data_IF_865593584074
#
_entry.id   IF_865593584074
#
_cell.length_a   1.000
_cell.length_b   1.000
_cell.length_c   1.000
_cell.angle_alpha   90.00
_cell.angle_beta   90.00
_cell.angle_gamma   90.00
#
_symmetry.space_group_name_H-M   'P 1'
#
loop_
_entity.id
_entity.type
_entity.pdbx_description
1 polymer ?
#
# COMPACT_ATOMS: atom_id res chain seq x y z
N UNK A 1 -28.95 13.11 -2.57
CA UNK A 1 -28.84 11.29 -2.22
C UNK A 1 -28.64 10.18 -1.19
N UNK A 2 -29.21 9.55 -0.79
CA UNK A 2 -28.67 8.63 0.52
C UNK A 2 -28.33 7.01 0.29
N UNK A 3 -27.36 6.50 0.32
CA UNK A 3 -27.09 4.99 -0.52
C UNK A 3 -27.33 4.47 0.76
N UNK A 4 -28.71 3.22 0.06
CA UNK A 4 -29.40 2.20 0.90
C UNK A 4 -28.15 0.81 0.30
N UNK A 5 -28.91 -0.34 1.05
CA UNK A 5 -28.22 -1.71 1.29
C UNK A 5 -29.18 -1.95 -0.36
N UNK A 6 -29.97 -1.66 -1.17
CA UNK A 6 -30.34 -1.73 -2.19
C UNK A 6 -29.67 -1.39 -3.10
N UNK A 7 -28.58 -0.18 -3.13
CA UNK A 7 -28.22 -0.16 -3.96
C UNK A 7 -26.84 -0.15 -4.55
N UNK A 8 -26.09 -0.81 -5.69
CA UNK A 8 -24.87 -1.14 -5.99
C UNK A 8 -24.23 -0.44 -6.79
N UNK A 9 -22.81 -0.46 -7.36
CA UNK A 9 -22.09 0.36 -8.27
C UNK A 9 -22.58 0.29 -9.26
N UNK A 10 -22.51 1.34 -10.12
CA UNK A 10 -23.31 1.85 -11.21
C UNK A 10 -24.50 1.59 -11.34
N UNK A 11 -25.39 1.57 -10.46
CA UNK A 11 -26.95 2.32 -10.31
C UNK A 11 -27.01 3.37 -10.65
N UNK A 12 -28.55 3.87 -11.13
CA UNK A 12 -29.13 5.09 -11.46
C UNK A 12 -29.90 5.46 -10.25
N UNK A 13 -29.70 6.82 -9.54
CA UNK A 13 -30.56 6.76 -8.14
C UNK A 13 -32.05 7.55 -9.09
N UNK A 14 -31.67 8.71 -9.65
CA UNK A 14 -33.05 9.00 -10.30
C UNK A 14 -32.81 9.17 -11.70
N UNK A 15 -34.10 8.49 -12.43
CA UNK A 15 -33.89 8.59 -13.88
C UNK A 15 -35.74 9.81 -14.01
N UNK A 16 -34.67 10.79 -14.93
CA UNK A 16 -35.86 12.03 -15.94
C UNK A 16 -36.19 11.32 -17.03
N UNK A 17 -37.63 11.05 -17.36
CA UNK A 17 -38.20 10.44 -18.02
C UNK A 17 -38.60 11.67 -19.32
N UNK A 18 -39.24 12.77 -18.64
CA UNK A 18 -40.13 13.70 -19.53
C UNK A 18 -38.94 14.83 -20.44
N UNK A 19 -39.67 15.06 -21.39
CA UNK A 19 -38.96 15.87 -22.78
C UNK A 19 -38.69 17.35 -22.23
N UNK A 20 -38.89 17.67 -21.08
CA UNK A 20 -38.63 19.39 -20.38
C UNK A 20 -37.24 19.31 -19.92
N UNK A 21 -36.63 20.40 -19.90
CA UNK A 21 -35.69 20.97 -20.11
C UNK A 21 -35.29 20.64 -18.70
N UNK A 22 -34.56 19.78 -18.02
CA UNK A 22 -34.51 20.02 -16.33
C UNK A 22 -33.43 20.67 -15.81
N UNK A 23 -33.14 21.33 -15.22
CA UNK A 23 -32.89 22.02 -14.58
C UNK A 23 -32.17 21.90 -12.96
N UNK A 24 -31.06 21.70 -12.30
CA UNK A 24 -30.50 21.05 -11.72
C UNK A 24 -29.16 21.79 -10.97
N UNK A 25 -29.68 22.09 -9.93
CA UNK A 25 -28.24 23.66 -8.72
C UNK A 25 -27.08 22.57 -8.72
N UNK A 26 -26.18 21.68 -9.30
CA UNK A 26 -24.97 21.52 -9.09
C UNK A 26 -24.54 21.58 -7.63
N UNK A 27 -24.39 22.87 -7.20
CA UNK A 27 -24.07 22.98 -5.95
C UNK A 27 -24.76 22.52 -4.88
N UNK A 28 -26.09 21.96 -5.12
CA UNK A 28 -27.31 20.98 -4.16
C UNK A 28 -26.75 19.68 -4.29
N UNK A 29 -26.10 19.34 -5.16
CA UNK A 29 -25.92 17.73 -5.32
C UNK A 29 -24.86 17.04 -4.18
N UNK A 30 -25.91 16.58 -3.53
CA UNK A 30 -25.05 15.49 -2.45
C UNK A 30 -25.41 14.59 -2.37
N UNK A 31 -24.10 13.46 -1.94
CA UNK A 31 -24.01 11.98 -1.76
C UNK A 31 -23.72 11.77 -0.12
N UNK A 32 -24.99 10.74 0.78
CA UNK A 32 -24.71 10.52 1.93
C UNK A 32 -24.78 8.87 1.95
N UNK A 33 -24.08 7.89 2.69
CA UNK A 33 -23.50 6.87 3.16
C UNK A 33 -22.91 6.20 2.11
N UNK A 34 -21.79 6.39 1.39
CA UNK A 34 -21.23 6.36 0.18
C UNK A 34 -20.69 5.14 0.87
N UNK A 35 -20.20 4.83 1.76
CA UNK A 35 -19.62 3.78 2.51
C UNK A 35 -20.18 2.58 2.60
N UNK A 36 -21.55 2.65 1.73
CA UNK A 36 -22.42 1.48 1.78
C UNK A 36 -22.03 0.88 -0.11
N UNK A 37 -21.48 1.62 -0.70
CA UNK A 37 -21.27 1.09 -1.72
C UNK A 37 -19.77 0.73 -1.83
N UNK A 38 -18.98 0.60 -0.88
CA UNK A 38 -17.35 0.63 -1.13
C UNK A 38 -16.96 -0.66 -0.85
N UNK A 39 -16.89 -1.66 -0.58
CA UNK A 39 -16.66 -2.69 -0.77
C UNK A 39 -16.49 -3.16 -1.63
N UNK A 40 -17.10 -3.21 -2.45
CA UNK A 40 -16.86 -3.74 -4.30
C UNK A 40 -15.56 -3.15 -4.75
N UNK A 41 -14.59 -3.86 -5.74
CA UNK A 41 -14.07 -3.54 -6.93
C UNK A 41 -14.44 -2.52 -7.89
N UNK A 42 -15.18 -1.61 -7.41
CA UNK A 42 -15.20 -0.83 -8.65
C UNK A 42 -14.13 -0.03 -9.48
N UNK A 43 -14.07 -0.45 -10.94
CA UNK A 43 -12.93 0.56 -11.97
C UNK A 43 -14.24 1.16 -12.38
N UNK A 44 -14.30 2.75 -12.59
CA UNK A 44 -15.37 3.06 -13.08
C UNK A 44 -16.59 4.08 -12.67
N UNK A 45 -17.18 4.54 -13.69
CA UNK A 45 -18.61 5.22 -12.40
C UNK A 45 -18.88 4.61 -11.51
N UNK A 46 -18.98 4.85 -10.54
CA UNK A 46 -19.40 4.33 -9.09
C UNK A 46 -20.60 4.60 -8.88
N UNK A 47 -21.06 6.04 -9.48
CA UNK A 47 -22.79 5.75 -9.08
C UNK A 47 -23.34 7.07 -9.93
N UNK A 48 -24.85 6.94 -10.78
CA UNK A 48 -25.22 7.86 -11.47
C UNK A 48 -26.42 8.05 -10.56
N UNK A 49 -26.10 10.12 -10.40
CA UNK A 49 -26.92 10.46 -8.99
C UNK A 49 -28.12 10.78 -10.35
N UNK A 50 -28.03 11.16 -11.35
CA UNK A 50 -29.19 11.34 -11.74
C UNK A 50 -29.08 11.38 -13.70
N UNK A 51 -30.09 10.62 -13.87
CA UNK A 51 -30.03 10.32 -15.20
C UNK A 51 -30.86 11.22 -16.27
N UNK A 52 -31.39 11.89 -17.29
CA UNK A 52 -31.81 12.42 -18.25
C UNK A 52 -32.57 11.51 -19.87
N UNK A 53 -33.42 11.11 -20.28
CA UNK A 53 -33.13 10.80 -21.86
C UNK A 53 -33.14 12.02 -22.66
N UNK A 54 -33.16 13.11 -22.49
CA UNK A 54 -32.52 14.79 -22.80
C UNK A 54 -31.15 15.44 -22.09
N UNK A 55 -31.23 16.12 -22.38
CA UNK A 55 -29.90 16.88 -21.76
C UNK A 55 -30.48 17.62 -20.24
N UNK A 56 -29.55 17.53 -19.42
CA UNK A 56 -29.71 18.49 -18.37
C UNK A 56 -28.54 19.58 -17.75
N UNK A 57 -29.60 20.79 -17.68
CA UNK A 57 -29.38 21.87 -17.43
C UNK A 57 -28.03 21.78 -16.30
N UNK A 58 -27.11 21.78 -15.70
CA UNK A 58 -26.56 21.82 -14.45
C UNK A 58 -25.89 23.20 -14.21
N UNK A 59 -26.74 24.16 -13.38
CA UNK A 59 -26.60 25.55 -13.04
C UNK A 59 -25.41 25.15 -12.08
N UNK A 60 -24.18 26.62 -11.89
CA UNK A 60 -22.96 26.55 -10.89
C UNK A 60 -22.30 25.09 -11.06
N UNK A 61 -22.40 24.47 -12.30
CA UNK A 61 -21.31 23.68 -12.67
C UNK A 61 -19.66 24.41 -12.65
N UNK A 62 -18.95 24.31 -11.96
CA UNK A 62 -17.33 24.46 -11.87
C UNK A 62 -16.64 24.35 -13.13
N UNK A 63 -17.08 23.48 -14.50
CA UNK A 63 -15.98 22.83 -15.36
C UNK A 63 -15.33 21.65 -14.96
N UNK A 64 -14.63 21.48 -15.81
CA UNK A 64 -13.18 19.80 -16.12
C UNK A 64 -12.32 20.23 -15.23
N UNK A 65 -11.89 21.79 -15.02
CA UNK A 65 -10.47 22.10 -14.10
C UNK A 65 -10.77 22.60 -12.63
N UNK A 66 -11.86 22.38 -12.12
CA UNK A 66 -12.10 22.09 -10.91
C UNK A 66 -12.66 20.78 -10.84
N UNK A 67 -11.95 19.79 -10.28
CA UNK A 67 -12.62 18.49 -9.58
C UNK A 67 -13.23 19.03 -8.53
N UNK A 68 -14.52 18.57 -8.54
CA UNK A 68 -15.23 19.03 -7.26
C UNK A 68 -15.69 17.92 -6.41
N UNK A 69 -14.49 18.08 -5.35
CA UNK A 69 -14.97 16.86 -4.18
C UNK A 69 -15.53 17.67 -3.22
N UNK A 70 -16.40 16.17 -2.84
CA UNK A 70 -17.37 16.37 -1.88
C UNK A 70 -17.23 15.25 -0.67
N UNK A 71 -17.41 15.65 0.17
CA UNK A 71 -17.23 14.82 1.49
C UNK A 71 -18.81 14.47 2.00
N UNK A 72 -18.45 12.84 2.51
CA UNK A 72 -19.79 12.38 3.52
C UNK A 72 -18.67 11.13 4.07
N UNK A 73 -18.76 11.97 5.29
CA UNK A 73 -18.13 11.38 6.46
C UNK A 73 -16.29 11.44 5.97
N UNK A 74 -15.98 10.02 5.92
CA UNK A 74 -14.64 9.75 6.28
C UNK A 74 -14.46 9.38 4.50
N UNK A 75 -15.13 10.15 3.49
CA UNK A 75 -15.05 9.83 2.08
C UNK A 75 -15.19 11.47 1.29
N UNK A 76 -14.28 11.25 0.88
CA UNK A 76 -13.83 12.22 -0.40
C UNK A 76 -14.51 11.29 -1.71
N UNK A 77 -15.40 12.38 -2.12
CA UNK A 77 -16.03 11.98 -3.90
C UNK A 77 -15.96 12.51 -4.62
N UNK A 78 -15.84 12.21 -5.71
CA UNK A 78 -15.57 13.52 -7.03
C UNK A 78 -16.72 13.58 -7.56
N UNK A 79 -17.54 14.52 -7.80
CA UNK A 79 -19.05 14.41 -8.30
C UNK A 79 -18.66 15.03 -10.05
N UNK A 80 -19.34 14.55 -10.96
CA UNK A 80 -18.96 15.09 -12.41
C UNK A 80 -20.34 14.62 -13.58
N UNK A 81 -20.16 15.17 -14.63
CA UNK A 81 -21.03 15.12 -15.60
C UNK A 81 -20.60 13.72 -16.86
N UNK A 82 -21.35 13.53 -17.52
CA UNK A 82 -20.57 12.32 -18.34
C UNK A 82 -20.31 13.02 -19.73
N UNK A 83 -20.72 14.26 -19.58
CA UNK A 83 -19.61 14.78 -20.95
C UNK A 83 -19.23 15.88 -20.62
N UNK A 84 -18.90 15.90 -19.35
CA UNK A 84 -17.77 17.35 -18.44
C UNK A 84 -18.20 18.22 -19.01
N UNK A 85 -19.69 18.71 -18.84
CA UNK A 85 -20.16 19.95 -18.99
C UNK A 85 -21.56 20.35 -18.48
N UNK A 86 -21.87 21.67 -18.14
CA UNK A 86 -23.13 21.83 -17.68
C UNK A 86 -24.25 21.59 -18.10
N UNK A 87 -24.17 21.27 -19.64
CA UNK A 87 -25.29 20.76 -20.20
C UNK A 87 -25.24 19.05 -20.63
N UNK A 88 -25.83 18.10 -19.73
CA UNK A 88 -25.32 16.65 -19.88
C UNK A 88 -26.47 15.92 -19.67
N UNK A 89 -26.19 14.68 -20.21
CA UNK A 89 -27.43 13.78 -19.73
C UNK A 89 -27.49 13.21 -18.51
N UNK A 90 -25.77 13.33 -17.83
CA UNK A 90 -25.95 12.48 -16.25
C UNK A 90 -25.25 13.59 -15.55
N UNK A 91 -25.55 13.39 -14.08
CA UNK A 91 -24.10 13.28 -12.97
C UNK A 91 -23.58 12.70 -12.12
N UNK A 92 -22.85 11.88 -12.20
CA UNK A 92 -21.96 10.77 -11.92
C UNK A 92 -20.95 11.03 -10.56
N UNK A 93 -20.96 10.07 -10.03
CA UNK A 93 -20.08 9.73 -8.77
C UNK A 93 -18.55 8.94 -9.76
N UNK A 94 -17.57 9.83 -9.89
CA UNK A 94 -16.30 8.96 -10.84
C UNK A 94 -15.17 8.56 -10.14
N UNK A 95 -15.16 8.68 -8.69
CA UNK A 95 -14.07 8.06 -8.40
C UNK A 95 -14.71 8.51 -6.27
N UNK A 96 -13.63 8.23 -5.94
CA UNK A 96 -13.59 8.48 -4.07
C UNK A 96 -11.82 8.05 -3.37
N UNK A 97 -11.82 8.83 -2.17
CA UNK A 97 -10.83 8.93 -1.50
C UNK A 97 -11.20 7.98 0.02
N UNK A 98 -11.13 7.29 0.63
CA UNK A 98 -10.90 7.14 2.07
C UNK A 98 -10.03 7.44 2.69
N UNK A 99 -10.05 8.00 4.22
CA UNK A 99 -8.90 8.36 4.90
C UNK A 99 -9.44 7.96 6.53
N UNK A 100 -9.54 7.03 6.53
CA UNK A 100 -9.82 6.65 8.18
C UNK A 100 -9.28 5.56 8.89
N UNK A 101 -8.02 5.61 9.54
CA UNK A 101 -7.42 4.74 10.17
C UNK A 101 -7.85 3.68 11.32
N UNK A 102 -8.93 4.31 11.33
CA UNK A 102 -9.80 3.66 12.89
C UNK A 102 -10.88 2.42 11.80
N UNK A 103 -11.09 2.39 10.56
CA UNK A 103 -11.86 1.50 10.33
C UNK A 103 -11.03 0.44 9.52
N UNK A 104 -9.76 0.71 9.26
CA UNK A 104 -8.53 -0.30 8.81
C UNK A 104 -8.04 -1.46 9.46
N UNK A 105 -9.06 -2.18 10.16
CA UNK A 105 -9.04 -4.10 10.50
C UNK A 105 -9.70 -4.67 10.02
N UNK A 106 -9.26 -5.57 9.72
CA UNK A 106 -9.51 -7.38 8.94
C UNK A 106 -9.25 -8.29 10.15
N UNK A 107 -10.22 -9.08 9.86
CA UNK A 107 -9.99 -10.44 11.38
C UNK A 107 -10.84 -11.60 10.74
N UNK A 108 -11.58 -11.50 10.04
CA UNK A 108 -11.78 -12.86 10.22
C UNK A 108 -12.79 -12.61 8.19
N UNK A 109 -12.83 -14.05 7.74
CA UNK A 109 -13.98 -13.98 6.61
C UNK A 109 -12.84 -13.96 5.12
N UNK A 110 -13.24 -14.28 4.30
CA UNK A 110 -12.61 -13.96 3.36
C UNK A 110 -12.97 -12.82 2.14
N UNK A 111 -12.41 -11.88 1.37
CA UNK A 111 -12.47 -10.87 0.84
C UNK A 111 -10.84 -10.33 -0.66
N UNK A 112 -11.69 -10.04 -1.30
CA UNK A 112 -10.18 -9.80 -2.74
C UNK A 112 -9.59 -8.94 -1.80
N UNK A 113 -9.86 -7.70 -0.96
CA UNK A 113 -9.05 -6.51 -0.63
C UNK A 113 -9.54 -6.18 0.40
N UNK A 114 -8.06 -5.74 1.34
CA UNK A 114 -8.53 -4.59 2.62
C UNK A 114 -7.79 -3.51 2.49
N UNK A 115 -7.96 -2.44 2.96
CA UNK A 115 -7.28 -1.31 2.58
C UNK A 115 -7.54 -0.36 3.68
N UNK A 116 -6.69 0.30 4.31
CA UNK A 116 -6.50 1.61 5.07
C UNK A 116 -7.28 2.62 4.93
N UNK A 117 -6.38 2.95 3.74
CA UNK A 117 -6.50 4.31 2.67
C UNK A 117 -6.45 4.04 1.38
N UNK A 118 -7.73 4.83 0.24
CA UNK A 118 -8.02 4.01 -0.68
C UNK A 118 -8.34 5.41 -2.04
N UNK A 119 -7.75 5.61 -2.88
CA UNK A 119 -7.93 6.98 -3.82
C UNK A 119 -8.51 6.15 -4.86
N UNK A 120 -9.74 6.17 -5.73
CA UNK A 120 -9.53 5.86 -7.25
C UNK A 120 -9.91 7.05 -7.98
N UNK A 121 -9.09 8.37 -7.46
CA UNK A 121 -9.00 9.70 -8.59
C UNK A 121 -7.42 9.78 -8.47
N UNK A 122 -6.74 9.41 -7.76
CA UNK A 122 -5.35 9.81 -8.20
C UNK A 122 -4.85 11.02 -6.93
N UNK A 123 -5.80 11.25 -5.74
CA UNK A 123 -5.02 12.05 -4.78
C UNK A 123 -4.19 11.28 -3.75
N UNK A 124 -3.62 12.31 -2.70
CA UNK A 124 -2.71 11.85 -1.89
C UNK A 124 -3.33 10.68 -0.64
N UNK A 125 -2.45 9.91 -0.61
CA UNK A 125 -3.25 8.61 0.55
C UNK A 125 -2.12 8.89 1.44
N UNK A 126 -2.61 9.42 2.61
CA UNK A 126 -1.47 9.74 3.38
C UNK A 126 -1.90 9.29 4.81
N UNK A 127 -1.16 8.64 5.92
CA UNK A 127 -1.45 8.37 7.25
C UNK A 127 -2.27 7.87 7.50
N UNK A 128 -2.47 6.41 6.64
CA UNK A 128 -3.46 5.28 6.83
C UNK A 128 -2.97 4.20 7.41
N UNK A 129 -3.38 3.30 8.06
CA UNK A 129 -3.17 1.93 8.73
C UNK A 129 -4.54 1.06 8.17
N UNK A 130 -4.07 -0.26 8.17
CA UNK A 130 -4.92 -1.20 8.25
C UNK A 130 -3.95 -2.29 9.22
N UNK A 131 -5.16 -2.71 10.16
CA UNK A 131 -4.53 -4.19 10.87
C UNK A 131 -5.01 -5.37 10.51
N UNK A 132 -4.42 -6.41 10.45
CA UNK A 132 -4.88 -7.55 9.81
C UNK A 132 -4.72 -8.64 11.33
N UNK A 133 -5.45 -9.27 11.70
CA UNK A 133 -5.75 -10.33 12.70
C UNK A 133 -6.09 -11.19 12.40
N UNK A 134 -6.33 -11.79 11.36
CA UNK A 134 -7.07 -13.04 10.93
C UNK A 134 -7.99 -12.97 9.60
N UNK A 135 -8.37 -14.27 8.64
CA UNK A 135 -9.16 -14.26 7.86
C UNK A 135 -8.24 -14.30 6.19
N UNK A 136 -8.89 -14.46 5.53
CA UNK A 136 -8.39 -14.60 3.98
C UNK A 136 -8.48 -13.38 3.26
N UNK A 137 -7.31 -12.86 2.50
CA UNK A 137 -7.15 -11.92 1.96
C UNK A 137 -6.15 -12.09 0.39
N UNK A 138 -7.05 -11.39 -0.80
CA UNK A 138 -6.14 -11.61 -1.93
C UNK A 138 -5.26 -10.11 -2.40
N UNK A 139 -5.41 -9.38 -1.73
CA UNK A 139 -4.86 -8.38 -0.94
C UNK A 139 -4.83 -7.17 0.01
N UNK A 140 -3.59 -6.82 0.93
CA UNK A 140 -3.83 -5.98 2.34
C UNK A 140 -2.82 -4.82 1.64
N UNK A 141 -3.39 -3.47 1.71
CA UNK A 141 -2.75 -2.06 2.00
C UNK A 141 -2.61 -1.38 3.21
N UNK A 142 -1.97 -0.64 3.72
CA UNK A 142 -2.23 0.41 4.17
C UNK A 142 -2.55 1.55 3.61
N UNK A 143 -2.22 1.90 2.49
CA UNK A 143 -2.41 3.10 1.77
C UNK A 143 -2.80 1.90 -0.12
N UNK A 144 -3.57 2.87 -0.57
CA UNK A 144 -4.06 2.40 -2.36
C UNK A 144 -4.20 2.99 -3.22
N UNK A 145 -3.58 3.73 -4.13
CA UNK A 145 -3.89 4.50 -5.29
C UNK A 145 -4.26 4.13 -6.53
N UNK A 146 -5.30 3.61 -7.11
CA UNK A 146 -5.56 2.57 -8.15
C UNK A 146 -5.22 3.61 -9.20
N UNK A 147 -4.97 3.01 -10.34
CA UNK A 147 -5.03 3.16 -11.97
C UNK A 147 -6.04 4.10 -12.48
N UNK A 148 -6.48 5.23 -12.77
CA UNK A 148 -7.74 5.95 -12.63
C UNK A 148 -7.60 6.47 -14.34
N UNK A 149 -7.44 6.15 -15.39
CA UNK A 149 -7.31 6.30 -16.64
C UNK A 149 -8.10 6.83 -17.62
N UNK A 150 -9.27 6.94 -16.45
CA UNK A 150 -11.06 7.32 -17.24
C UNK A 150 -10.88 8.58 -16.87
N UNK A 151 -10.41 9.61 -16.42
CA UNK A 151 -10.42 11.14 -16.04
C UNK A 151 -10.27 11.74 -17.43
N UNK A 152 -10.95 10.91 -18.62
CA UNK A 152 -10.74 11.72 -19.97
C UNK A 152 -11.05 13.58 -20.35
N UNK A 153 -10.13 14.38 -20.29
CA UNK A 153 -10.37 15.43 -19.92
C UNK A 153 -9.47 17.05 -20.41
N UNK A 154 -8.39 15.92 -20.54
CA UNK A 154 -7.01 16.88 -20.57
C UNK A 154 -6.63 17.94 -19.59
N UNK A 155 -7.03 17.62 -18.22
CA UNK A 155 -7.19 18.13 -16.75
C UNK A 155 -5.84 17.32 -16.31
N UNK A 156 -4.59 17.85 -16.04
CA UNK A 156 -3.45 16.99 -15.45
C UNK A 156 -4.12 15.92 -14.22
N UNK A 157 -3.19 15.18 -14.94
CA UNK A 157 -3.68 13.63 -13.46
C UNK A 157 -2.84 13.89 -12.77
N UNK A 158 -3.40 13.90 -11.36
CA UNK A 158 -3.19 14.03 -10.18
C UNK A 158 -2.01 13.23 -10.18
N UNK A 159 -1.20 13.29 -9.99
CA UNK A 159 0.07 12.33 -9.67
C UNK A 159 -0.31 11.37 -8.35
N UNK A 160 -0.99 10.98 -7.51
CA UNK A 160 -1.04 10.14 -6.41
C UNK A 160 -0.45 10.06 -5.82
N UNK A 161 0.57 10.35 -4.52
CA UNK A 161 1.50 10.17 -4.00
C UNK A 161 0.90 9.44 -2.58
N UNK A 162 1.41 8.03 -2.14
CA UNK A 162 1.56 7.76 -1.27
C UNK A 162 2.22 7.90 -0.10
N UNK A 163 1.66 8.18 1.48
CA UNK A 163 2.98 8.73 2.39
C UNK A 163 2.22 7.85 3.94
N UNK A 164 3.54 7.40 4.76
CA UNK A 164 3.49 7.32 5.97
C UNK A 164 2.14 6.48 6.10
N UNK A 165 2.08 5.63 5.07
CA UNK A 165 0.64 4.58 5.15
C UNK A 165 1.35 3.14 5.83
N UNK A 166 0.59 2.36 7.08
CA UNK A 166 0.76 1.16 7.39
C UNK A 166 0.11 0.35 7.23
N UNK A 167 1.25 -1.00 7.25
CA UNK A 167 0.07 -2.40 7.29
C UNK A 167 0.45 -3.24 8.34
N UNK A 168 -0.27 -3.77 9.12
CA UNK A 168 0.09 -4.28 10.44
C UNK A 168 -0.47 -5.69 10.06
N UNK A 169 0.33 -6.83 10.14
CA UNK A 169 -0.05 -8.41 9.73
C UNK A 169 0.19 -9.06 11.50
N UNK A 170 -0.72 -9.50 11.84
CA UNK A 170 -0.49 -10.08 13.08
C UNK A 170 -1.30 -11.58 12.81
N UNK A 171 -2.04 -12.05 11.60
CA UNK A 171 -2.53 -13.43 11.95
C UNK A 171 -3.53 -13.52 9.99
N UNK A 172 -3.66 -14.71 9.78
CA UNK A 172 -4.60 -14.31 8.49
C UNK A 172 -3.59 -15.09 7.28
N UNK A 173 -4.52 -15.40 6.25
CA UNK A 173 -3.70 -15.60 5.20
C UNK A 173 -3.86 -14.32 4.05
N UNK A 174 -3.03 -14.39 3.39
CA UNK A 174 -2.84 -13.06 2.53
C UNK A 174 -1.67 -13.00 1.22
N UNK A 175 -2.56 -13.01 -0.05
CA UNK A 175 -1.46 -13.53 -1.05
C UNK A 175 -0.60 -12.21 -1.75
N UNK A 176 -0.84 -10.84 -1.55
CA UNK A 176 0.25 -9.99 -1.29
C UNK A 176 -0.35 -9.06 -0.34
N UNK A 177 0.79 -8.02 -0.28
CA UNK A 177 0.72 -7.32 0.92
C UNK A 177 1.41 -5.94 1.05
N UNK A 178 1.16 -5.16 1.08
CA UNK A 178 1.67 -3.91 0.84
C UNK A 178 1.46 -2.67 2.12
N UNK A 179 2.78 -1.95 2.38
CA UNK A 179 2.51 -0.84 3.36
C UNK A 179 1.73 0.31 2.63
N UNK A 180 2.16 0.43 1.36
CA UNK A 180 1.91 1.37 0.37
C UNK A 180 1.55 0.88 -1.27
N UNK A 181 0.64 0.87 -2.25
CA UNK A 181 0.92 0.81 -3.39
C UNK A 181 0.16 1.77 -4.24
N UNK A 182 1.37 2.50 -5.36
CA UNK A 182 0.84 3.36 -6.04
C UNK A 182 0.37 3.01 -7.61
N UNK A 183 -0.60 3.14 -8.48
CA UNK A 183 -0.96 2.09 -9.51
C UNK A 183 -1.04 3.46 -10.81
N UNK A 184 -0.06 4.66 -10.26
CA UNK A 184 -0.26 5.91 -11.37
C UNK A 184 1.40 5.69 -11.71
N UNK A 185 1.13 6.32 -13.12
CA UNK A 185 2.89 6.18 -13.58
C UNK A 185 3.51 6.78 -13.29
N UNK A 186 3.60 8.09 -12.43
CA UNK A 186 4.04 9.73 -12.07
C UNK A 186 3.96 9.39 -10.17
N UNK A 187 3.44 8.87 -9.94
CA UNK A 187 3.04 8.79 -8.65
C UNK A 187 4.34 8.01 -8.10
N UNK A 188 4.47 8.78 -6.16
CA UNK A 188 5.68 8.05 -5.46
C UNK A 188 4.92 7.51 -4.26
N UNK A 189 5.82 6.52 -3.68
CA UNK A 189 5.46 6.25 -2.24
C UNK A 189 6.97 6.18 -1.34
N UNK A 190 6.06 6.74 -0.04
CA UNK A 190 6.94 7.71 0.58
C UNK A 190 7.08 7.08 2.00
N UNK A 191 7.70 7.15 3.17
CA UNK A 191 7.66 6.65 4.23
C UNK A 191 6.57 5.48 4.75
N UNK A 192 6.04 4.96 3.98
CA UNK A 192 5.36 3.85 4.19
C UNK A 192 5.72 2.34 4.36
N UNK A 193 4.77 2.00 5.29
CA UNK A 193 5.75 0.59 5.93
C UNK A 193 4.75 -0.67 6.26
N UNK A 194 5.04 -1.96 5.68
CA UNK A 194 4.89 -3.24 6.52
C UNK A 194 5.15 -4.25 7.62
N UNK A 195 4.39 -4.30 8.57
CA UNK A 195 4.46 -4.62 9.77
C UNK A 195 4.46 -6.29 10.21
N UNK A 196 4.98 -7.27 9.65
CA UNK A 196 4.49 -8.70 10.00
C UNK A 196 4.85 -9.64 11.58
N UNK A 197 4.29 -9.73 12.67
CA UNK A 197 4.04 -10.12 13.32
C UNK A 197 3.42 -11.62 13.55
N UNK A 198 2.81 -11.94 13.29
CA UNK A 198 2.38 -13.12 12.81
C UNK A 198 1.61 -13.36 11.09
N UNK A 199 0.86 -15.00 10.81
CA UNK A 199 0.33 -15.24 9.81
C UNK A 199 1.44 -15.60 8.44
N UNK A 200 0.39 -15.46 7.03
CA UNK A 200 1.14 -16.20 6.37
C UNK A 200 0.44 -15.31 5.05
N UNK A 201 1.69 -14.38 4.23
CA UNK A 201 1.66 -13.49 3.00
C UNK A 201 1.59 -14.61 2.12
N UNK A 202 1.47 -15.33 1.42
CA UNK A 202 1.26 -16.83 0.19
C UNK A 202 2.22 -16.25 -0.69
N UNK A 203 2.29 -14.98 -1.46
CA UNK A 203 2.68 -14.03 -2.27
C UNK A 203 4.03 -12.90 -1.73
N UNK A 204 4.06 -11.48 -2.53
CA UNK A 204 5.26 -11.26 -1.87
C UNK A 204 4.52 -10.19 -0.80
N UNK A 205 5.42 -9.41 0.11
CA UNK A 205 5.74 -8.52 0.91
C UNK A 205 6.11 -7.34 0.52
N UNK A 206 5.46 -6.15 0.43
CA UNK A 206 6.44 -4.84 -0.18
C UNK A 206 5.96 -3.71 1.48
N UNK A 207 7.25 -2.92 1.67
CA UNK A 207 7.08 -1.66 2.26
C UNK A 207 6.29 -0.69 1.64
N UNK A 208 6.54 -0.24 0.42
CA UNK A 208 5.94 0.63 -0.64
C UNK A 208 6.42 -0.27 -2.17
N UNK A 209 5.51 0.06 -2.92
CA UNK A 209 5.00 0.04 -4.19
C UNK A 209 4.86 1.09 -5.47
N UNK A 210 5.78 0.74 -6.14
CA UNK A 210 4.88 1.58 -7.21
C UNK A 210 4.68 0.27 -8.57
N UNK A 211 4.09 -0.55 -8.79
CA UNK A 211 3.11 -1.29 -9.47
C UNK A 211 2.69 -1.21 -10.97
N UNK A 212 2.40 0.05 -11.28
CA UNK A 212 2.01 0.44 -12.30
C UNK A 212 3.73 0.41 -13.25
N UNK A 213 2.87 -0.22 -14.75
CA UNK A 213 4.38 -1.15 -15.58
C UNK A 213 5.14 0.35 -16.01
N UNK A 214 4.65 0.91 -16.02
CA UNK A 214 5.94 2.26 -16.55
C UNK A 214 5.73 3.47 -15.87
N UNK A 215 6.03 3.23 -14.09
CA UNK A 215 6.29 3.91 -13.25
C UNK A 215 7.37 4.55 -13.05
N UNK A 216 7.62 5.39 -12.66
CA UNK A 216 8.20 6.82 -13.08
C UNK A 216 9.01 7.87 -12.18
N UNK A 217 7.97 7.05 -11.11
CA UNK A 217 8.09 8.50 -9.20
C UNK A 217 9.06 7.34 -8.36
N UNK A 218 9.26 7.49 -7.14
CA UNK A 218 10.27 6.97 -6.33
C UNK A 218 9.56 6.33 -5.04
N UNK A 219 10.15 5.40 -4.89
CA UNK A 219 9.78 4.66 -3.63
C UNK A 219 11.01 4.43 -2.55
N UNK A 220 10.77 5.58 -2.06
CA UNK A 220 11.75 6.04 -0.83
C UNK A 220 11.33 6.25 0.57
N UNK A 221 12.18 5.97 1.26
CA UNK A 221 12.29 5.54 3.07
C UNK A 221 11.14 4.40 3.55
N UNK A 222 10.93 3.93 2.23
CA UNK A 222 10.04 2.48 3.09
C UNK A 222 10.27 1.59 3.63
N UNK A 223 9.73 0.70 4.36
CA UNK A 223 10.02 -0.01 5.38
C UNK A 223 9.08 -1.65 5.61
N UNK A 224 9.91 -2.71 5.67
CA UNK A 224 9.48 -4.17 6.23
C UNK A 224 9.75 -4.36 7.42
N UNK A 225 9.43 -4.82 8.69
CA UNK A 225 9.69 -5.19 9.49
C UNK A 225 8.93 -6.82 9.89
N UNK A 226 9.73 -7.55 9.81
CA UNK A 226 8.82 -8.86 10.33
C UNK A 226 10.11 -9.46 11.67
N UNK A 227 9.10 -9.97 12.40
CA UNK A 227 9.34 -10.55 13.24
C UNK A 227 8.37 -12.15 13.84
N UNK A 228 7.29 -11.95 12.74
CA UNK A 228 7.13 -13.31 13.19
C UNK A 228 6.16 -14.11 11.73
N UNK A 229 5.89 -14.92 11.61
CA UNK A 229 4.71 -15.70 10.14
C UNK A 229 5.87 -15.72 9.41
N UNK A 230 5.15 -16.44 7.78
CA UNK A 230 5.51 -16.97 6.77
C UNK A 230 5.20 -16.15 5.52
N UNK A 231 6.67 -15.29 4.55
CA UNK A 231 6.43 -14.85 3.62
C UNK A 231 6.86 -16.34 2.40
N UNK A 232 5.82 -16.38 1.37
CA UNK A 232 6.25 -17.59 0.54
C UNK A 232 7.00 -16.94 -0.77
N UNK A 233 6.41 -15.73 -1.05
CA UNK A 233 7.30 -14.56 -2.45
C UNK A 233 8.50 -14.04 -1.31
N UNK A 234 8.84 -12.81 -2.50
CA UNK A 234 9.80 -12.03 -2.18
C UNK A 234 9.41 -10.80 -1.53
N UNK A 235 10.25 -10.48 -0.07
CA UNK A 235 9.57 -8.76 0.68
C UNK A 235 10.76 -7.99 -0.46
N UNK A 236 10.13 -6.89 -0.15
CA UNK A 236 10.50 -5.95 -0.63
C UNK A 236 10.27 -4.33 -0.19
N UNK A 237 11.96 -3.85 0.64
CA UNK A 237 11.19 -2.60 1.03
C UNK A 237 10.56 -1.43 0.47
N UNK A 238 11.49 -1.23 -0.54
CA UNK A 238 11.12 -0.37 -1.75
C UNK A 238 10.74 -1.21 -3.11
N UNK A 239 9.97 -0.88 -3.94
CA UNK A 239 9.54 -2.00 -5.22
C UNK A 239 8.81 -0.55 -6.32
N UNK A 240 9.76 -0.59 -7.49
CA UNK A 240 9.14 -0.24 -8.77
C UNK A 240 8.94 -1.38 -9.79
N UNK A 241 7.88 -1.45 -10.28
CA UNK A 241 7.99 -2.04 -12.11
C UNK A 241 8.59 -1.68 -13.22
N UNK A 242 8.64 -0.16 -13.17
CA UNK A 242 9.41 0.77 -14.19
C UNK A 242 10.71 1.03 -14.07
N UNK A 243 10.84 2.54 -14.53
CA UNK A 243 11.99 3.09 -14.25
C UNK A 243 12.50 3.80 -12.92
N UNK A 244 11.55 4.07 -12.16
CA UNK A 244 11.41 4.72 -10.99
C UNK A 244 12.22 4.53 -9.86
N UNK A 245 12.65 5.08 -9.49
CA UNK A 245 13.89 4.58 -8.42
C UNK A 245 13.40 4.10 -7.04
N UNK A 246 14.48 3.35 -6.20
CA UNK A 246 14.04 2.60 -5.06
C UNK A 246 15.18 3.08 -4.35
N UNK A 247 14.67 3.57 -3.26
CA UNK A 247 16.50 4.43 -2.51
C UNK A 247 15.54 4.57 -1.19
N UNK A 248 16.74 4.61 0.10
CA UNK A 248 16.50 4.86 1.63
C UNK A 248 15.72 3.93 2.19
N UNK A 249 15.31 2.87 1.69
CA UNK A 249 14.14 1.86 1.95
C UNK A 249 15.05 0.85 3.13
N UNK A 250 14.44 0.27 4.32
CA UNK A 250 14.85 -0.62 5.07
C UNK A 250 13.82 -1.63 5.07
N UNK A 251 15.10 -2.91 5.47
CA UNK A 251 13.80 -4.39 5.59
C UNK A 251 14.97 -4.49 7.26
N UNK A 252 13.78 -4.89 8.15
CA UNK A 252 13.73 -5.39 9.93
C UNK A 252 13.65 -7.00 9.75
N UNK A 253 14.83 -7.53 9.62
CA UNK A 253 14.39 -8.71 10.53
C UNK A 253 14.65 -9.16 12.10
N UNK A 254 13.79 -8.66 13.08
CA UNK A 254 13.21 -8.54 13.92
C UNK A 254 13.23 -7.21 14.42
N UNK A 255 12.38 -6.75 15.70
CA UNK A 255 12.24 -5.48 15.96
C UNK A 255 13.19 -4.69 16.85
N UNK A 256 14.28 -5.83 17.42
CA UNK A 256 15.34 -4.98 17.90
C UNK A 256 15.78 -4.88 19.23
N UNK A 257 14.26 -5.26 20.02
CA UNK A 257 14.25 -5.72 21.20
C UNK A 257 13.32 -6.75 21.89
N UNK A 258 12.21 -7.56 20.86
CA UNK A 258 11.98 -9.06 21.20
C UNK A 258 12.33 -10.29 20.00
N UNK A 259 12.48 -11.14 20.61
CA UNK A 259 13.08 -12.77 20.12
C UNK A 259 12.61 -12.30 18.63
N UNK A 260 12.81 -13.13 17.51
CA UNK A 260 11.85 -13.56 16.40
C UNK A 260 10.86 -14.83 16.86
N UNK A 261 9.66 -14.98 16.19
CA UNK A 261 9.21 -16.10 16.22
C UNK A 261 9.65 -17.14 15.87
N UNK A 262 9.41 -18.62 16.20
CA UNK A 262 10.38 -19.58 15.64
C UNK A 262 9.50 -19.86 14.32
N UNK A 263 10.10 -20.37 13.10
CA UNK A 263 9.70 -20.82 11.90
C UNK A 263 9.12 -19.51 11.26
N UNK A 264 9.85 -18.35 11.50
CA UNK A 264 10.11 -17.12 10.59
C UNK A 264 10.56 -17.10 9.57
N UNK A 265 9.86 -17.24 8.52
CA UNK A 265 10.44 -17.89 7.13
C UNK A 265 10.03 -16.80 6.34
N UNK A 266 11.47 -16.34 5.17
CA UNK A 266 10.85 -15.99 3.94
C UNK A 266 11.41 -16.83 3.08
N UNK A 267 10.37 -17.37 2.08
CA UNK A 267 10.86 -18.52 1.02
C UNK A 267 11.76 -17.76 0.03
N UNK A 268 11.51 -16.85 -0.73
CA UNK A 268 12.10 -15.66 -1.96
C UNK A 268 13.02 -14.87 -1.22
N UNK A 269 13.30 -13.74 -2.17
CA UNK A 269 14.64 -13.02 -1.65
C UNK A 269 14.08 -11.74 -0.78
N UNK A 270 14.82 -11.38 -0.40
CA UNK A 270 14.41 -10.21 0.50
C UNK A 270 15.73 -9.00 -0.19
N UNK A 271 14.90 -8.04 -0.86
CA UNK A 271 15.13 -7.08 -1.47
C UNK A 271 15.41 -5.67 -0.68
N UNK A 272 16.19 -4.63 -1.30
CA UNK A 272 16.12 -3.31 -0.47
C UNK A 272 15.36 -2.53 -1.14
N UNK A 273 15.43 -2.79 -2.49
CA UNK A 273 14.59 -1.91 -3.82
C UNK A 273 14.86 -2.76 -5.03
N UNK A 274 14.01 -2.51 -5.81
CA UNK A 274 13.86 -3.85 -7.12
C UNK A 274 15.03 -3.51 -8.15
N UNK A 275 15.86 -2.83 -7.90
CA UNK A 275 17.68 -2.45 -9.17
C UNK A 275 18.80 -2.74 -8.09
N UNK A 276 19.43 -3.83 -8.56
CA UNK A 276 20.65 -3.62 -8.47
C UNK A 276 21.03 -2.65 -8.72
N UNK A 277 20.89 -1.38 -9.58
CA UNK A 277 21.92 -0.44 -10.24
C UNK A 277 21.26 0.88 -8.98
N UNK A 278 20.83 0.42 -8.16
CA UNK A 278 20.11 1.76 -7.30
C UNK A 278 19.94 1.33 -5.94
N UNK A 279 20.66 0.82 -5.22
CA UNK A 279 20.98 0.99 -3.94
C UNK A 279 21.10 1.52 -2.65
N UNK A 280 21.17 3.00 -3.29
CA UNK A 280 21.37 4.23 -2.49
C UNK A 280 20.81 3.66 -1.00
N UNK A 281 21.16 4.17 0.33
CA UNK A 281 20.69 3.80 1.62
C UNK A 281 19.70 3.15 1.99
N UNK A 282 19.64 1.59 0.75
CA UNK A 282 19.06 0.40 1.29
C UNK A 282 19.81 -0.11 2.00
N UNK A 283 19.20 -0.44 3.26
CA UNK A 283 19.00 -1.36 4.84
C UNK A 283 18.61 -2.42 5.32
N UNK A 284 19.28 -3.18 5.20
CA UNK A 284 18.62 -4.94 5.82
C UNK A 284 19.36 -4.77 7.18
N UNK A 285 18.90 -4.81 8.32
CA UNK A 285 19.25 -5.22 9.63
C UNK A 285 18.60 -5.96 10.42
N UNK A 286 19.63 -6.93 10.14
CA UNK A 286 19.70 -8.16 11.19
C UNK A 286 19.91 -8.29 12.53
N UNK A 287 17.86 -7.64 13.29
CA UNK A 287 18.19 -6.95 14.76
C UNK A 287 17.78 -8.46 15.92
N UNK A 288 17.51 -9.83 15.12
CA UNK A 288 17.37 -10.99 15.94
C UNK A 288 17.66 -12.37 15.10
N UNK A 289 18.49 -13.37 15.80
CA UNK A 289 18.45 -14.75 15.11
C UNK A 289 17.40 -15.71 15.01
N UNK A 290 17.63 -16.34 13.88
CA UNK A 290 16.41 -17.76 13.52
C UNK A 290 15.70 -17.15 12.11
N UNK A 291 15.79 -16.10 11.55
CA UNK A 291 15.40 -15.91 10.52
C UNK A 291 15.85 -16.49 9.36
N UNK A 292 14.98 -17.81 8.48
CA UNK A 292 14.99 -17.97 7.22
C UNK A 292 14.87 -17.33 6.04
N UNK A 293 15.91 -17.11 5.53
CA UNK A 293 15.69 -16.65 4.20
C UNK A 293 15.83 -17.24 2.83
N UNK A 294 15.11 -17.08 1.54
CA UNK A 294 15.69 -17.87 0.22
C UNK A 294 17.36 -17.20 0.27
N UNK A 295 16.82 -15.43 0.17
CA UNK A 295 18.19 -14.94 -0.49
C UNK A 295 18.40 -13.17 0.13
N UNK A 296 19.51 -12.56 0.36
CA UNK A 296 19.35 -11.01 0.60
C UNK A 296 20.24 -10.26 -1.17
N UNK A 297 19.06 -9.00 -1.66
CA UNK A 297 19.63 -8.22 -2.68
C UNK A 297 19.50 -6.93 -2.36
N UNK A 298 20.26 -6.24 -3.37
CA UNK A 298 20.18 -4.63 -3.07
C UNK A 298 19.92 -4.03 -2.58
N UNK A 299 21.12 -3.71 -1.40
CA UNK A 299 21.03 -3.27 -0.32
C UNK A 299 22.58 -2.33 -0.11
N UNK A 300 22.57 -1.56 -0.13
CA UNK A 300 23.98 -1.02 -0.12
C UNK A 300 24.52 -1.04 1.40
N UNK A 301 23.78 -1.32 2.51
CA UNK A 301 24.72 -1.62 3.74
C UNK A 301 23.48 -3.00 4.63
N UNK A 302 23.91 -4.03 5.26
CA UNK A 302 23.68 -5.04 5.51
C UNK A 302 24.14 -5.35 7.22
N UNK A 303 23.51 -4.90 8.60
CA UNK A 303 24.33 -4.83 9.64
C UNK A 303 23.04 -5.78 10.24
N UNK A 304 24.49 -6.77 11.02
CA UNK A 304 23.81 -7.56 12.09
C UNK A 304 23.81 -6.95 13.70
N UNK A 305 22.87 -7.22 14.38
CA UNK A 305 22.92 -6.84 15.70
C UNK A 305 22.97 -8.30 16.78
N UNK A 306 24.51 -8.23 16.95
CA UNK A 306 24.60 -9.51 18.09
C UNK A 306 24.82 -8.75 19.60
N UNK A 307 23.66 -9.30 20.49
CA UNK A 307 23.46 -9.39 21.71
C UNK A 307 23.54 -10.53 22.40
N UNK A 308 22.74 -10.25 23.65
CA UNK A 308 23.05 -11.43 24.76
C UNK A 308 22.28 -12.85 24.49
N UNK A 309 21.33 -12.38 23.24
CA UNK A 309 20.54 -13.29 22.97
C UNK A 309 21.04 -14.09 21.90
N UNK A 310 22.25 -13.62 21.04
CA UNK A 310 22.92 -14.97 20.50
C UNK A 310 24.10 -15.58 20.65
N UNK A 311 23.42 -16.90 21.11
CA UNK A 311 24.71 -17.44 21.60
C UNK A 311 26.03 -17.95 20.55
N UNK A 312 27.17 -18.19 21.28
CA UNK A 312 28.26 -19.19 20.41
C UNK A 312 27.31 -20.11 19.21
N UNK A 313 28.11 -20.05 17.81
CA UNK A 313 27.60 -21.00 16.80
C UNK A 313 26.13 -20.88 16.37
N UNK A 314 25.05 -19.93 16.57
CA UNK A 314 23.72 -19.49 16.52
C UNK A 314 23.81 -19.45 15.02
N UNK A 315 23.14 -19.76 14.32
CA UNK A 315 22.90 -18.74 12.87
C UNK A 315 21.82 -17.31 13.13
N UNK A 316 22.77 -16.34 13.00
CA UNK A 316 21.69 -15.18 12.94
C UNK A 316 21.15 -14.77 12.11
N UNK A 317 21.11 -15.48 10.54
CA UNK A 317 20.30 -15.79 9.10
C UNK A 317 20.63 -16.55 8.51
N UNK A 318 19.86 -17.63 8.35
CA UNK A 318 19.82 -18.58 7.54
C UNK A 318 19.60 -18.55 5.98
N UNK A 319 20.10 -18.57 5.30
CA UNK A 319 20.27 -18.63 3.54
C UNK A 319 20.23 -19.36 2.68
N UNK A 320 18.93 -19.97 1.85
CA UNK A 320 18.61 -21.17 1.78
C UNK A 320 19.05 -21.36 0.03
N UNK A 321 19.30 -20.57 -0.34
CA UNK A 321 19.93 -19.86 -1.99
C UNK A 321 20.80 -19.49 -2.11
N UNK A 322 22.02 -20.01 -2.60
CA UNK A 322 23.14 -18.88 -3.43
C UNK A 322 23.33 -17.34 -3.06
N UNK A 323 23.73 -16.72 -2.73
CA UNK A 323 23.51 -15.72 -2.65
C UNK A 323 24.83 -14.83 -3.03
N UNK A 324 24.89 -13.38 -4.22
CA UNK A 324 26.04 -12.89 -4.50
C UNK A 324 25.84 -11.34 -3.69
N UNK A 325 26.42 -10.98 -2.70
CA UNK A 325 26.24 -9.63 -2.27
C UNK A 325 27.13 -8.44 -2.92
N UNK A 326 27.07 -8.38 -4.29
CA UNK A 326 27.24 -7.15 -5.29
C UNK A 326 26.65 -5.97 -4.92
N UNK A 327 27.20 -5.03 -4.70
CA UNK A 327 27.31 -3.35 -4.00
C UNK A 327 26.82 -3.64 -2.70
N UNK A 328 27.15 -3.99 -1.79
CA UNK A 328 26.45 -4.54 -0.18
C UNK A 328 28.03 -4.46 0.19
N UNK A 329 27.94 -3.15 1.23
CA UNK A 329 28.72 -3.56 2.65
C UNK A 329 28.00 -4.25 4.14
N UNK A 330 28.84 -4.90 4.10
CA UNK A 330 28.17 -5.78 5.73
C UNK A 330 29.24 -4.35 6.62
N UNK A 331 28.30 -4.33 7.68
CA UNK A 331 28.73 -2.95 8.41
C UNK A 331 29.28 -4.03 9.83
N UNK A 332 30.59 -3.75 10.50
CA UNK A 332 31.34 -3.97 11.68
C UNK A 332 30.31 -4.04 12.83
N UNK A 333 30.45 -5.19 13.46
CA UNK A 333 29.27 -4.93 14.79
C UNK A 333 30.07 -3.52 15.71
N UNK A 334 29.07 -2.96 16.49
CA UNK A 334 30.20 -2.03 17.59
C UNK A 334 30.93 -2.65 18.49
N UNK A 335 31.96 -2.26 18.75
CA UNK A 335 32.69 -2.81 20.28
C UNK A 335 31.60 -3.17 21.18
N UNK A 336 31.13 -2.42 21.67
CA UNK A 336 29.83 -1.62 22.61
C UNK A 336 28.66 -3.35 22.46
N UNK A 337 28.85 -3.84 21.11
CA UNK A 337 27.85 -5.20 21.18
C UNK A 337 28.68 -6.86 21.81
N UNK A 338 29.90 -6.30 20.83
CA UNK A 338 30.71 -7.56 21.20
C UNK A 338 31.41 -7.75 22.31
N UNK A 339 31.57 -6.63 23.56
CA UNK A 339 31.73 -7.11 24.64
C UNK A 339 30.93 -7.51 25.89
N UNK A 340 29.66 -7.22 25.29
CA UNK A 340 28.89 -8.11 26.27
C UNK A 340 28.50 -9.90 25.60
N UNK A 341 28.87 -9.59 24.58
CA UNK A 341 28.69 -10.96 23.95
C UNK A 341 29.92 -12.11 23.84
N UNK A 342 31.19 -11.45 24.46
CA UNK A 342 32.52 -12.26 23.98
C UNK A 342 32.72 -12.93 25.52
N UNK A 343 32.15 -12.57 26.40
CA UNK A 343 32.50 -12.74 27.61
C UNK A 343 34.11 -13.24 28.21
N UNK A 344 34.08 -14.52 28.80
CA UNK A 344 35.47 -14.53 29.09
C UNK A 344 36.32 -15.38 28.45
N UNK A 345 35.78 -15.69 27.41
CA UNK A 345 36.79 -16.52 25.59
C UNK A 345 36.56 -15.82 24.70
N UNK A 346 37.57 -15.94 24.04
CA UNK A 346 38.39 -15.09 22.97
C UNK A 346 38.00 -15.78 21.72
N UNK A 347 36.91 -16.71 21.48
CA UNK A 347 36.33 -17.26 20.30
C UNK A 347 35.29 -17.65 20.04
N UNK A 348 34.40 -16.76 20.29
CA UNK A 348 32.92 -16.62 19.38
C UNK A 348 32.71 -16.54 17.84
N UNK A 349 31.80 -17.32 17.19
CA UNK A 349 31.80 -17.58 16.12
C UNK A 349 30.39 -17.38 15.65
N UNK A 350 29.62 -16.12 15.41
CA UNK A 350 28.35 -16.65 14.60
C UNK A 350 28.64 -16.63 13.37
N UNK A 351 27.76 -17.92 12.83
CA UNK A 351 27.86 -17.75 11.46
C UNK A 351 26.31 -16.94 10.69
N UNK A 352 27.25 -16.42 9.35
CA UNK A 352 26.28 -15.25 8.78
C UNK A 352 25.72 -16.45 7.11
#
# INVERSE_FOLDING_TARGET
FNVTSNVTAGSTMLSLTDGAASHIDWAKLQLTNLNALIPSNTTGRLLTLVAGTNPISFDNYGGIGAIEKRQDGDYEYVLDTDTHSASAQRATVTGYRFQNSTKGRYSAGTATEAWGGRSTIGNKVQNNALLVTGGTLGAAYGGVIENYEHLSGGAEKPTGDAAANALTIRGGSISRAYGADVRTRDGSVTDSHATMTGGSVTGSLYGGALTHAGATGTATGNSVTITGGTVGGDVYAGYTSGTGKTTESTVNLGDGTNAVAAGTTVTGVIYGGSSAADTTGNVLNVNAKGVTAGSVANFAKIKFKIDSNVADGDDVLTLTQNTTLAHSSIEEPTPAVISGWLGNTMEKTAHL
#
